data_IF_461342449313
#
_entry.id   IF_461342449313
#
_cell.length_a   1.000
_cell.length_b   1.000
_cell.length_c   1.000
_cell.angle_alpha   90.00
_cell.angle_beta   90.00
_cell.angle_gamma   90.00
#
_symmetry.space_group_name_H-M   'P 1'
#
loop_
_entity.id
_entity.type
_entity.pdbx_description
1 polymer ?
#
# COMPACT_ATOMS: atom_id res chain seq x y z
N UNK A 1 20.52 12.68 19.61
CA UNK A 1 19.85 11.76 20.00
C UNK A 1 20.42 10.93 19.38
N UNK A 2 19.93 9.48 19.97
CA UNK A 2 20.23 8.10 19.23
C UNK A 2 18.76 7.73 19.24
N UNK A 3 18.15 7.16 18.00
CA UNK A 3 17.14 6.58 17.62
C UNK A 3 16.77 4.90 17.67
N UNK A 4 16.29 4.23 18.27
CA UNK A 4 16.28 3.10 19.13
C UNK A 4 15.26 2.20 17.11
N UNK A 5 15.28 1.15 17.50
CA UNK A 5 14.44 0.30 16.16
C UNK A 5 13.44 1.08 16.35
N UNK A 6 12.64 1.67 15.34
CA UNK A 6 11.19 1.64 15.00
C UNK A 6 11.13 2.93 13.90
N UNK A 7 9.97 3.33 13.41
CA UNK A 7 9.70 4.02 12.45
C UNK A 7 9.28 5.14 13.26
N UNK A 8 10.63 6.58 12.57
CA UNK A 8 11.11 7.80 12.91
C UNK A 8 10.03 8.46 12.88
N UNK A 9 9.11 9.51 13.94
CA UNK A 9 8.04 10.66 13.34
C UNK A 9 8.41 11.68 14.55
N UNK A 10 7.91 13.11 14.37
CA UNK A 10 7.70 14.24 14.42
C UNK A 10 6.97 14.50 15.41
N UNK A 11 5.62 13.70 15.86
CA UNK A 11 4.68 13.44 16.65
C UNK A 11 4.03 12.43 17.54
N UNK A 12 4.53 11.37 17.03
CA UNK A 12 3.65 10.37 16.92
C UNK A 12 4.77 9.00 17.93
N UNK A 13 4.08 8.61 19.05
CA UNK A 13 5.00 7.21 19.42
C UNK A 13 5.91 7.36 20.28
N UNK A 14 6.64 6.33 21.14
CA UNK A 14 7.82 6.61 22.17
C UNK A 14 8.81 7.14 22.04
N UNK A 15 9.23 7.35 23.04
CA UNK A 15 10.40 8.19 23.51
C UNK A 15 11.35 7.83 22.14
N UNK A 16 12.28 8.83 21.27
CA UNK A 16 13.35 8.50 20.22
C UNK A 16 14.09 7.11 20.95
N UNK A 17 14.85 7.47 22.07
CA UNK A 17 15.77 7.03 22.91
C UNK A 17 15.43 5.36 23.45
N UNK A 18 14.38 4.93 23.81
CA UNK A 18 13.86 3.78 23.63
C UNK A 18 12.81 2.88 23.10
N UNK A 19 13.19 1.62 22.95
CA UNK A 19 12.09 0.69 21.81
C UNK A 19 10.75 0.76 22.33
N UNK A 20 9.60 1.66 21.41
CA UNK A 20 8.31 0.93 21.02
C UNK A 20 7.88 -0.08 20.98
N UNK A 21 7.77 -1.00 22.17
CA UNK A 21 7.67 -2.33 22.26
C UNK A 21 6.07 -2.54 21.42
N UNK A 22 5.08 -1.40 21.48
CA UNK A 22 4.11 -1.60 21.41
C UNK A 22 3.62 -1.36 19.66
N UNK A 23 3.92 -0.16 19.24
CA UNK A 23 3.94 0.07 18.04
C UNK A 23 5.18 0.18 16.92
N UNK A 24 6.34 0.31 17.18
CA UNK A 24 7.36 -0.03 17.12
C UNK A 24 7.18 1.42 16.24
N UNK A 25 7.06 2.76 16.52
CA UNK A 25 7.18 3.87 16.07
C UNK A 25 7.67 4.74 17.42
N UNK A 26 8.66 6.22 16.83
CA UNK A 26 8.91 6.84 17.90
C UNK A 26 9.04 8.04 17.59
N UNK A 27 8.40 8.75 18.40
CA UNK A 27 8.63 10.61 18.18
C UNK A 27 10.19 11.19 18.11
N UNK A 28 10.69 11.48 17.74
CA UNK A 28 11.73 11.70 17.54
C UNK A 28 12.17 13.29 16.96
N UNK A 29 10.88 14.20 17.18
CA UNK A 29 11.00 15.42 16.09
C UNK A 29 11.36 14.99 14.55
N UNK A 30 11.39 14.47 13.96
CA UNK A 30 11.70 14.17 12.62
C UNK A 30 11.13 13.51 12.23
N UNK A 31 10.96 13.73 10.62
CA UNK A 31 9.69 13.72 9.74
C UNK A 31 10.29 12.62 8.72
N UNK A 32 10.15 11.27 9.26
CA UNK A 32 11.05 10.57 7.95
C UNK A 32 10.23 10.10 6.84
N UNK A 33 8.86 9.87 6.92
CA UNK A 33 8.06 9.94 5.71
C UNK A 33 8.74 10.93 4.60
N UNK A 34 8.57 11.92 5.59
CA UNK A 34 8.58 13.47 4.35
C UNK A 34 9.83 13.36 4.07
N UNK A 35 11.06 13.44 4.82
CA UNK A 35 12.37 13.14 4.43
C UNK A 35 12.96 11.58 3.17
N UNK A 36 12.64 10.84 3.43
CA UNK A 36 12.58 9.59 2.29
C UNK A 36 11.76 10.25 1.14
N UNK A 37 10.32 10.52 1.07
CA UNK A 37 9.69 10.71 0.05
C UNK A 37 10.44 11.96 -0.90
N UNK A 38 11.05 13.18 0.40
CA UNK A 38 11.72 14.33 -0.38
C UNK A 38 12.79 14.21 -1.41
N UNK A 39 13.51 12.66 -0.67
CA UNK A 39 14.68 12.33 -1.57
C UNK A 39 14.18 11.81 -2.90
N UNK A 40 13.69 10.57 -2.98
CA UNK A 40 12.92 10.30 -3.99
C UNK A 40 12.35 10.67 -4.85
N UNK A 41 11.54 12.10 -4.18
CA UNK A 41 10.86 12.91 -5.15
C UNK A 41 11.34 14.04 -5.64
N UNK A 42 12.78 14.19 -5.93
CA UNK A 42 13.72 14.98 -6.31
C UNK A 42 14.07 16.04 -5.34
N UNK A 43 13.53 16.11 -4.28
CA UNK A 43 13.65 17.41 -2.95
C UNK A 43 13.02 18.32 -2.94
N UNK A 44 11.72 18.58 -3.23
CA UNK A 44 10.60 19.67 -4.02
C UNK A 44 9.35 19.67 -3.41
N UNK A 45 9.06 18.33 -2.01
CA UNK A 45 8.40 18.03 -1.44
C UNK A 45 8.12 19.36 -0.48
N UNK A 46 6.97 19.68 0.04
CA UNK A 46 6.23 20.67 0.76
C UNK A 46 6.66 20.09 1.94
N UNK A 47 6.76 20.16 3.06
CA UNK A 47 7.35 19.37 4.42
C UNK A 47 6.11 19.58 4.81
N UNK A 48 5.20 19.10 5.76
CA UNK A 48 3.98 19.28 6.84
C UNK A 48 4.99 19.58 8.21
N UNK A 49 4.74 20.91 8.10
CA UNK A 49 5.70 21.95 9.13
C UNK A 49 4.14 22.32 10.63
N UNK A 50 2.94 21.98 9.92
CA UNK A 50 1.04 22.53 10.82
C UNK A 50 0.37 21.39 10.55
N UNK A 51 -0.53 20.78 11.41
CA UNK A 51 -1.72 20.10 11.17
C UNK A 51 -2.55 20.12 9.98
N UNK A 52 -1.91 19.12 9.15
CA UNK A 52 -2.81 19.01 7.29
C UNK A 52 -3.96 18.29 7.54
N UNK A 53 -4.98 19.27 7.04
CA UNK A 53 -6.31 18.50 7.12
C UNK A 53 -6.12 17.10 5.85
N UNK A 54 -6.54 15.95 5.88
CA UNK A 54 -6.66 14.58 5.62
C UNK A 54 -8.11 14.83 4.50
N UNK A 55 -8.63 15.85 3.55
CA UNK A 55 -9.56 16.16 2.99
C UNK A 55 -9.53 14.91 1.78
N UNK A 56 -8.56 14.02 1.49
CA UNK A 56 -8.80 13.16 0.86
C UNK A 56 -9.33 11.79 0.64
N UNK A 57 -9.61 10.62 -0.17
CA UNK A 57 -10.34 9.63 0.27
C UNK A 57 -8.49 8.49 1.01
N UNK A 58 -9.21 7.68 2.08
CA UNK A 58 -8.39 6.96 2.95
C UNK A 58 -9.43 5.79 2.90
N UNK A 59 -9.16 4.58 1.67
CA UNK A 59 -9.49 3.42 1.43
C UNK A 59 -8.86 2.28 2.20
N UNK A 60 -9.68 1.68 2.55
CA UNK A 60 -9.44 0.26 2.98
C UNK A 60 -9.53 -0.94 1.54
N UNK A 61 -8.57 -1.85 1.11
CA UNK A 61 -8.93 -2.46 -0.19
C UNK A 61 -8.60 -3.85 0.27
N UNK A 62 -9.38 -4.41 -0.32
CA UNK A 62 -9.16 -6.10 -0.69
C UNK A 62 -8.15 -6.37 -1.38
N UNK A 63 -7.15 -6.80 -0.72
CA UNK A 63 -5.53 -6.85 -1.97
C UNK A 63 -5.92 -8.29 -3.00
N UNK A 64 -6.79 -9.57 -2.20
CA UNK A 64 -6.97 -10.21 -3.12
C UNK A 64 -7.41 -9.61 -4.35
N UNK A 65 -8.15 -8.93 -4.59
CA UNK A 65 -8.88 -8.06 -5.71
C UNK A 65 -8.23 -7.25 -6.33
N UNK A 66 -7.04 -6.11 -5.48
CA UNK A 66 -6.08 -5.85 -6.05
C UNK A 66 -4.92 -6.28 -7.20
N UNK A 67 -4.55 -7.19 -6.19
CA UNK A 67 -3.46 -7.90 -7.25
C UNK A 67 -4.11 -8.89 -8.57
N UNK A 68 -5.59 -9.20 -7.86
CA UNK A 68 -5.89 -9.88 -9.50
C UNK A 68 -7.33 -9.48 -9.60
N UNK A 69 -7.61 -8.12 -10.21
CA UNK A 69 -8.77 -7.40 -10.72
C UNK A 69 -9.80 -8.22 -11.87
N UNK A 70 -9.14 -9.08 -12.54
CA UNK A 70 -10.08 -9.82 -13.52
C UNK A 70 -10.62 -11.31 -12.64
N UNK A 71 -10.17 -11.22 -11.55
CA UNK A 71 -11.02 -12.11 -10.67
C UNK A 71 -12.22 -11.90 -9.75
N UNK A 72 -12.20 -10.61 -9.84
CA UNK A 72 -13.59 -10.49 -8.41
C UNK A 72 -14.76 -10.71 -9.27
N UNK A 73 -15.70 -11.11 -9.04
CA UNK A 73 -17.04 -11.21 -8.99
C UNK A 73 -17.70 -10.06 -9.46
N UNK A 74 -18.84 -9.89 -10.01
CA UNK A 74 -19.53 -8.39 -10.49
C UNK A 74 -20.74 -8.23 -9.49
N UNK A 75 -20.59 -9.22 -8.13
CA UNK A 75 -21.44 -8.72 -7.11
C UNK A 75 -21.13 -8.35 -6.01
N UNK A 76 -19.34 -8.56 -5.85
CA UNK A 76 -18.94 -8.20 -4.58
C UNK A 76 -18.24 -6.82 -4.25
N UNK A 77 -18.26 -5.97 -5.24
CA UNK A 77 -18.01 -4.80 -5.28
C UNK A 77 -19.15 -3.63 -4.72
N UNK A 78 -20.32 -4.04 -4.44
CA UNK A 78 -21.09 -3.05 -4.04
C UNK A 78 -21.20 -1.81 -3.26
N UNK A 79 -20.20 -2.15 -2.13
CA UNK A 79 -20.56 -1.24 -0.84
C UNK A 79 -19.01 -0.55 -0.56
N UNK A 80 -17.77 -0.01 -1.59
CA UNK A 80 -16.99 0.84 -1.18
C UNK A 80 -16.70 1.87 -2.39
N UNK A 81 -16.76 3.07 -1.75
CA UNK A 81 -16.73 4.63 -2.48
C UNK A 81 -16.55 4.91 -4.19
N UNK A 82 -14.66 4.40 -3.89
CA UNK A 82 -13.84 4.44 -4.77
C UNK A 82 -14.05 3.47 -5.36
N UNK A 83 -14.00 2.45 -5.23
CA UNK A 83 -14.46 0.94 -6.28
C UNK A 83 -15.55 1.19 -6.62
N UNK A 84 -16.62 1.57 -6.23
CA UNK A 84 -18.08 1.60 -6.91
C UNK A 84 -17.87 2.19 -7.69
N UNK A 85 -17.41 3.59 -7.69
CA UNK A 85 -17.18 4.32 -9.34
C UNK A 85 -16.21 3.29 -9.95
N UNK A 86 -15.27 3.10 -9.53
CA UNK A 86 -14.43 1.57 -10.90
C UNK A 86 -15.79 0.55 -11.38
N UNK A 87 -16.45 0.11 -10.25
CA UNK A 87 -16.58 -0.95 -10.55
C UNK A 87 -18.17 -0.62 -11.37
N UNK A 88 -18.27 0.63 -11.15
CA UNK A 88 -19.36 1.18 -12.25
C UNK A 88 -19.03 1.99 -14.05
N UNK A 89 -17.60 2.20 -13.67
CA UNK A 89 -16.80 2.69 -15.04
C UNK A 89 -16.97 1.54 -15.60
N UNK A 90 -16.49 0.55 -14.95
CA UNK A 90 -16.14 -1.36 -15.81
C UNK A 90 -17.47 -1.80 -16.67
N UNK A 91 -18.66 -1.19 -15.58
CA UNK A 91 -20.15 -1.59 -16.13
C UNK A 91 -20.41 -0.54 -17.71
N UNK A 92 -20.44 0.60 -17.53
CA UNK A 92 -20.49 1.85 -18.44
C UNK A 92 -20.00 1.72 -19.51
N UNK A 93 -18.35 1.25 -19.82
CA UNK A 93 -17.42 1.38 -20.85
C UNK A 93 -18.02 -0.08 -22.12
N UNK A 94 -19.06 0.17 -22.36
CA UNK A 94 -19.49 -0.08 -23.68
C UNK A 94 -18.62 -0.05 -25.11
N UNK A 95 -17.93 -0.99 -25.50
CA UNK A 95 -17.40 -1.75 -26.81
C UNK A 95 -16.86 -0.39 -27.71
N UNK A 96 -16.89 0.80 -27.59
CA UNK A 96 -16.02 1.67 -28.76
C UNK A 96 -15.16 2.51 -28.08
N UNK A 97 -14.81 2.47 -26.68
CA UNK A 97 -13.90 3.27 -25.86
C UNK A 97 -13.12 2.47 -25.06
N UNK A 98 -12.82 1.13 -25.93
CA UNK A 98 -11.97 -0.06 -25.01
C UNK A 98 -10.26 1.04 -25.50
N UNK A 99 -9.43 1.54 -24.60
CA UNK A 99 -8.13 1.74 -24.46
C UNK A 99 -7.74 0.51 -25.04
N UNK A 100 -7.19 0.47 -25.87
CA UNK A 100 -6.18 -0.96 -26.01
C UNK A 100 -5.05 -1.20 -25.60
N UNK A 101 -5.22 -1.43 -24.15
CA UNK A 101 -4.56 -1.76 -23.30
C UNK A 101 -5.28 -3.39 -23.41
N UNK A 102 -4.52 -3.95 -23.97
CA UNK A 102 -5.05 -5.72 -23.59
C UNK A 102 -4.54 -5.84 -22.23
N UNK A 103 -4.89 -5.80 -21.27
CA UNK A 103 -4.73 -6.47 -20.02
C UNK A 103 -4.03 -8.01 -20.62
N UNK A 104 -2.76 -8.53 -21.57
CA UNK A 104 -2.44 -9.48 -21.14
C UNK A 104 -2.42 -9.86 -19.94
N UNK A 105 -2.46 -10.93 -19.10
CA UNK A 105 -2.42 -11.37 -18.34
C UNK A 105 -0.62 -11.34 -18.12
N UNK A 106 -0.23 -11.07 -17.44
CA UNK A 106 1.66 -11.20 -17.16
C UNK A 106 1.67 -12.26 -16.48
N UNK A 107 1.27 -13.59 -17.18
CA UNK A 107 2.08 -14.79 -17.22
C UNK A 107 3.37 -14.77 -17.46
N UNK A 108 4.21 -14.47 -16.03
CA UNK A 108 5.34 -14.74 -15.66
C UNK A 108 5.66 -16.14 -16.25
N UNK A 109 6.96 -15.82 -16.88
CA UNK A 109 7.29 -17.89 -17.33
C UNK A 109 7.52 -18.27 -16.38
N UNK A 110 6.62 -19.34 -15.97
CA UNK A 110 6.83 -20.22 -14.93
C UNK A 110 6.15 -20.11 -14.07
N UNK A 111 5.58 -18.73 -13.42
CA UNK A 111 4.60 -18.58 -12.73
C UNK A 111 3.35 -19.38 -12.60
N UNK A 112 2.49 -20.01 -12.05
CA UNK A 112 1.34 -20.50 -11.66
C UNK A 112 0.37 -19.53 -11.24
N UNK A 113 -1.00 -19.79 -11.46
CA UNK A 113 -1.53 -18.73 -11.22
C UNK A 113 -1.07 -18.84 -9.22
N UNK A 114 -1.20 -17.58 -8.80
CA UNK A 114 -0.98 -17.24 -7.66
C UNK A 114 -2.24 -18.37 -6.92
N UNK A 115 -2.24 -19.48 -6.90
CA UNK A 115 -3.14 -20.50 -6.31
C UNK A 115 -3.10 -20.43 -4.56
N UNK A 116 -3.33 -19.26 -4.51
CA UNK A 116 -3.31 -19.16 -2.44
C UNK A 116 -2.89 -17.55 -1.97
N UNK A 117 -3.14 -16.53 -2.21
CA UNK A 117 -3.03 -15.54 -1.35
C UNK A 117 -2.37 -15.87 0.19
N UNK A 118 -3.31 -17.14 0.27
CA UNK A 118 -2.47 -18.25 1.98
C UNK A 118 -1.66 -18.55 1.87
N UNK A 119 -0.30 -18.41 0.99
CA UNK A 119 0.71 -18.64 0.91
C UNK A 119 2.24 -18.02 0.68
N UNK A 120 1.00 -16.41 -0.05
CA UNK A 120 2.09 -15.20 0.54
C UNK A 120 2.11 -14.43 1.51
N UNK A 121 1.47 -14.27 2.65
CA UNK A 121 1.11 -14.02 3.60
C UNK A 121 0.64 -12.97 3.53
N UNK A 122 -0.14 -12.71 2.70
CA UNK A 122 -0.75 -11.00 2.84
C UNK A 122 -1.82 -10.69 3.35
N UNK A 123 -2.28 -10.27 4.31
CA UNK A 123 -3.60 -9.73 5.01
C UNK A 123 -5.01 -10.19 3.96
N UNK A 124 -6.59 -10.28 4.04
CA UNK A 124 -7.34 -9.73 3.64
C UNK A 124 -7.06 -8.14 3.04
N UNK A 125 -6.78 -7.65 4.24
CA UNK A 125 -7.16 -6.03 3.76
C UNK A 125 -5.52 -5.14 3.92
N UNK A 126 -5.70 -4.37 2.80
CA UNK A 126 -4.44 -3.04 2.70
C UNK A 126 -5.23 -1.78 2.82
N UNK A 127 -4.74 -0.86 2.65
CA UNK A 127 -4.82 0.52 2.60
C UNK A 127 -4.19 1.25 1.61
N UNK A 128 -5.35 2.67 1.10
CA UNK A 128 -4.50 2.99 0.08
C UNK A 128 -4.98 4.73 0.31
N UNK A 129 -3.83 5.43 0.33
CA UNK A 129 -4.44 7.28 0.80
C UNK A 129 -4.55 7.88 -0.56
N UNK A 130 -5.89 8.36 -1.68
CA UNK A 130 -5.74 9.27 -2.47
C UNK A 130 -5.92 10.35 -2.12
N UNK A 131 -4.48 11.52 -2.12
CA UNK A 131 -4.95 12.98 -2.14
C UNK A 131 -6.16 13.77 -2.59
N UNK A 132 -6.68 14.65 -2.22
CA UNK A 132 -7.81 15.31 -2.77
C UNK A 132 -7.93 15.66 -4.12
N UNK A 133 -6.93 16.54 -4.76
CA UNK A 133 -6.36 16.58 -5.95
C UNK A 133 -6.48 14.94 -7.04
N UNK A 134 -5.80 14.02 -6.01
CA UNK A 134 -5.86 12.82 -6.92
C UNK A 134 -6.90 12.29 -7.05
N UNK A 135 -8.24 11.86 -6.20
CA UNK A 135 -9.32 12.22 -6.33
C UNK A 135 -10.45 13.27 -7.49
N UNK A 136 -9.86 14.49 -7.88
CA UNK A 136 -10.47 14.89 -8.80
C UNK A 136 -9.39 15.15 -10.21
N UNK A 137 -8.85 14.11 -10.61
CA UNK A 137 -8.26 13.95 -11.84
C UNK A 137 -6.69 14.46 -12.03
N UNK A 138 -6.46 14.64 -10.89
CA UNK A 138 -4.56 15.43 -10.96
C UNK A 138 -3.94 13.68 -11.21
N UNK A 139 -3.17 14.15 -12.39
CA UNK A 139 -2.02 12.94 -12.37
C UNK A 139 -0.89 12.88 -10.55
N UNK A 140 -1.21 11.80 -10.16
CA UNK A 140 -0.35 11.42 -9.07
C UNK A 140 0.71 10.29 -9.40
N UNK A 141 1.96 10.10 -8.51
CA UNK A 141 2.59 9.28 -8.86
C UNK A 141 2.43 8.28 -7.70
N UNK A 142 3.03 7.12 -7.61
CA UNK A 142 2.43 6.04 -6.09
C UNK A 142 3.89 5.83 -5.48
N UNK A 143 3.68 5.74 -4.13
CA UNK A 143 4.39 5.21 -3.39
C UNK A 143 4.08 4.25 -2.48
N UNK A 144 5.05 3.13 -2.14
CA UNK A 144 4.63 2.02 -1.70
C UNK A 144 5.38 2.27 -0.32
N UNK A 145 4.51 2.19 0.78
CA UNK A 145 4.71 2.23 2.49
C UNK A 145 4.63 0.94 3.18
N UNK A 146 5.82 -0.02 3.30
CA UNK A 146 5.79 -1.07 4.06
C UNK A 146 5.88 -0.95 5.47
N UNK A 147 4.91 -1.83 6.09
CA UNK A 147 5.29 -1.43 7.65
C UNK A 147 6.33 -2.70 8.19
N UNK A 148 6.65 -2.83 9.10
CA UNK A 148 7.70 -3.57 9.43
C UNK A 148 6.77 -5.06 9.99
N UNK A 149 7.43 -6.12 10.96
CA UNK A 149 7.32 -6.79 11.71
C UNK A 149 6.32 -6.29 12.77
N UNK A 150 5.26 -7.23 13.35
CA UNK A 150 4.64 -6.51 14.26
C UNK A 150 3.98 -5.53 14.11
N UNK A 151 3.83 -4.57 12.93
CA UNK A 151 3.15 -3.50 12.90
C UNK A 151 1.99 -3.58 11.47
N UNK A 152 1.84 -4.65 10.94
CA UNK A 152 0.63 -5.23 10.12
C UNK A 152 -0.41 -5.10 10.81
N UNK A 153 -1.76 -4.83 10.05
CA UNK A 153 -3.03 -4.26 10.43
C UNK A 153 -3.20 -5.19 11.55
N UNK A 154 -3.25 -6.71 11.41
CA UNK A 154 -3.76 -8.04 12.22
C UNK A 154 -3.16 -7.38 13.68
N UNK A 155 -2.08 -6.47 14.04
CA UNK A 155 -1.52 -6.73 15.23
C UNK A 155 -1.82 -4.65 15.77
N UNK A 156 -1.55 -3.49 15.06
CA UNK A 156 -1.47 -2.66 15.25
C UNK A 156 -2.74 -1.53 14.51
N UNK A 157 -3.86 -2.15 13.81
CA UNK A 157 -4.53 -1.90 12.87
C UNK A 157 -4.14 -0.66 11.96
N UNK A 158 -4.65 0.14 11.90
CA UNK A 158 -4.15 1.40 10.83
C UNK A 158 -2.97 2.25 11.57
N UNK A 159 -2.34 2.09 12.64
CA UNK A 159 -1.68 2.78 13.51
C UNK A 159 -0.49 3.28 12.35
N UNK A 160 -0.19 2.39 11.75
CA UNK A 160 1.56 2.75 10.92
C UNK A 160 0.92 3.36 9.82
N UNK A 161 -0.23 3.09 9.14
CA UNK A 161 -0.74 3.98 8.33
C UNK A 161 -1.69 5.51 8.42
N UNK A 162 -1.80 6.07 10.15
CA UNK A 162 -2.28 6.99 10.19
C UNK A 162 -1.07 7.66 10.82
N UNK A 163 0.01 7.31 11.52
CA UNK A 163 0.66 7.85 12.53
C UNK A 163 2.02 7.85 12.06
N UNK A 164 2.62 7.21 11.18
CA UNK A 164 3.75 7.46 10.41
C UNK A 164 4.46 8.95 9.77
N UNK A 165 3.03 9.83 9.36
CA UNK A 165 3.46 11.01 8.59
C UNK A 165 3.14 10.89 7.38
N UNK A 166 3.18 9.66 6.35
CA UNK A 166 2.67 9.54 5.28
C UNK A 166 1.44 10.14 4.52
N UNK A 167 0.63 9.97 5.40
CA UNK A 167 -0.55 10.72 5.07
C UNK A 167 -0.67 12.26 4.66
N UNK A 168 -0.47 13.19 5.63
CA UNK A 168 0.37 14.73 5.47
C UNK A 168 0.87 14.86 4.26
N UNK A 169 2.20 14.21 4.13
CA UNK A 169 3.13 14.63 2.90
C UNK A 169 2.37 13.77 1.87
N UNK A 170 2.04 12.93 1.66
CA UNK A 170 0.59 12.70 0.53
C UNK A 170 0.35 13.78 -0.07
N UNK A 171 -1.07 14.15 1.14
CA UNK A 171 -1.78 15.65 1.22
C UNK A 171 -1.46 16.78 0.12
N UNK A 172 -0.10 17.23 1.09
CA UNK A 172 0.38 18.49 0.71
C UNK A 172 0.92 18.03 -0.71
N UNK A 173 1.60 16.59 -1.53
CA UNK A 173 2.27 16.51 -2.31
C UNK A 173 1.93 16.06 -3.32
N UNK A 174 0.30 15.28 -3.03
CA UNK A 174 -0.21 14.59 -4.33
C UNK A 174 0.28 13.49 -4.88
N UNK A 175 0.57 12.56 -3.93
CA UNK A 175 1.22 11.34 -3.99
C UNK A 175 0.48 10.33 -3.42
N UNK A 176 -0.02 9.06 -3.78
CA UNK A 176 -0.99 8.01 -3.43
C UNK A 176 0.18 7.13 -2.81
N UNK A 177 -0.39 6.81 -1.68
CA UNK A 177 0.05 5.90 -1.02
C UNK A 177 -0.36 4.58 -0.92
N UNK A 178 0.43 3.63 -1.40
CA UNK A 178 -0.39 2.49 -0.93
C UNK A 178 0.59 1.65 -0.15
N UNK A 179 -0.52 0.83 1.20
CA UNK A 179 -0.32 0.70 2.00
C UNK A 179 -0.02 -1.23 2.56
N UNK A 180 0.29 -2.00 1.55
CA UNK A 180 0.26 -3.14 1.54
C UNK A 180 0.46 -4.21 3.09
N UNK A 181 -0.48 -4.55 3.42
CA UNK A 181 -0.68 -5.80 4.62
C UNK A 181 -0.01 -7.39 4.11
N UNK A 182 0.80 -7.48 5.09
CA UNK A 182 0.92 -8.84 5.93
C UNK A 182 0.79 -9.53 7.21
N UNK A 183 0.16 -10.76 7.41
CA UNK A 183 -0.22 -11.15 8.35
C UNK A 183 0.46 -12.18 9.00
N UNK A 184 0.59 -12.60 10.39
CA UNK A 184 1.23 -13.75 10.88
C UNK A 184 0.91 -15.14 10.62
N UNK A 185 1.64 -15.51 10.13
CA UNK A 185 1.02 -17.02 10.02
C UNK A 185 1.79 -17.94 11.44
N UNK A 186 1.23 -19.35 11.56
CA UNK A 186 1.83 -19.87 13.07
C UNK A 186 2.02 -21.39 12.07
N UNK A 187 1.82 -21.71 11.03
CA UNK A 187 2.39 -22.68 10.49
C UNK A 187 3.62 -23.25 9.76
N UNK A 188 4.44 -23.68 10.19
CA UNK A 188 5.41 -24.28 9.25
C UNK A 188 5.78 -24.22 7.91
N UNK A 189 6.66 -23.40 7.33
CA UNK A 189 7.49 -22.21 7.67
C UNK A 189 6.64 -21.21 8.72
N UNK A 190 7.42 -20.62 9.82
CA UNK A 190 6.37 -19.91 10.43
C UNK A 190 6.93 -18.13 10.76
N UNK A 191 5.94 -17.54 10.08
CA UNK A 191 5.81 -16.18 10.05
C UNK A 191 5.31 -15.33 11.32
N UNK A 192 5.58 -16.07 12.58
CA UNK A 192 4.48 -15.01 13.75
C UNK A 192 4.58 -13.48 14.21
N UNK A 193 5.67 -12.85 13.64
CA UNK A 193 5.45 -11.53 13.81
C UNK A 193 5.24 -10.60 12.66
N UNK A 194 4.37 -11.75 11.68
CA UNK A 194 4.08 -11.08 10.55
C UNK A 194 4.97 -10.37 9.19
N UNK A 195 6.08 -10.84 9.33
CA UNK A 195 7.20 -9.79 8.64
C UNK A 195 6.86 -9.86 7.18
N UNK A 196 7.44 -8.85 6.14
CA UNK A 196 7.43 -9.45 4.76
C UNK A 196 8.67 -10.59 4.97
N UNK A 197 8.73 -11.30 3.69
CA UNK A 197 9.67 -12.77 3.49
C UNK A 197 11.04 -11.84 2.38
N UNK A 198 11.67 -12.07 3.76
CA UNK A 198 13.13 -11.26 3.61
C UNK A 198 13.93 -12.39 4.07
N UNK A 199 13.66 -13.71 4.35
CA UNK A 199 14.49 -14.92 4.34
C UNK A 199 13.72 -16.25 3.75
N UNK A 200 12.73 -16.39 3.05
CA UNK A 200 11.95 -16.84 2.30
C UNK A 200 11.33 -18.03 3.17
N UNK A 201 10.08 -17.25 3.85
CA UNK A 201 9.36 -18.08 4.35
C UNK A 201 8.50 -18.34 3.40
N UNK A 202 7.90 -17.75 2.31
CA UNK A 202 6.89 -18.06 1.24
C UNK A 202 7.28 -18.63 0.11
N UNK A 203 8.43 -18.39 -0.01
CA UNK A 203 8.87 -18.82 -1.41
C UNK A 203 10.59 -18.52 -1.18
N UNK A 204 11.68 -19.50 -1.91
CA UNK A 204 12.92 -19.68 -2.23
C UNK A 204 13.60 -18.63 -3.19
N UNK A 205 12.37 -17.75 -4.02
CA UNK A 205 12.47 -16.32 -4.58
C UNK A 205 12.09 -15.60 -4.10
N UNK A 206 11.95 -15.38 -2.83
CA UNK A 206 11.59 -14.07 -2.22
C UNK A 206 12.40 -12.96 -2.39
N UNK A 207 13.49 -13.13 -2.56
CA UNK A 207 14.32 -11.69 -2.94
C UNK A 207 15.06 -11.48 -4.82
N UNK A 208 14.13 -12.29 -5.68
CA UNK A 208 13.77 -11.80 -6.89
C UNK A 208 12.68 -11.56 -7.67
N UNK A 209 12.66 -10.90 -9.13
CA UNK A 209 11.48 -10.51 -9.46
C UNK A 209 10.52 -12.10 -9.44
N UNK A 210 10.54 -13.05 -9.09
CA UNK A 210 9.56 -14.38 -8.90
C UNK A 210 9.14 -14.77 -7.79
N UNK A 211 9.31 -13.11 -6.09
CA UNK A 211 8.89 -13.75 -5.28
C UNK A 211 7.38 -13.35 -5.28
N UNK A 212 6.87 -14.39 -4.33
CA UNK A 212 4.93 -14.18 -4.28
C UNK A 212 4.91 -12.41 -3.91
N UNK A 213 5.61 -12.05 -2.84
CA UNK A 213 4.87 -11.16 -2.00
C UNK A 213 5.40 -9.71 -2.86
N UNK A 214 6.79 -9.77 -3.62
CA UNK A 214 7.14 -8.87 -4.52
C UNK A 214 6.22 -8.61 -5.93
N UNK A 215 6.00 -9.90 -6.90
CA UNK A 215 4.95 -9.90 -7.48
C UNK A 215 3.26 -9.18 -7.19
N UNK A 216 2.86 -9.19 -6.12
CA UNK A 216 1.39 -9.07 -5.53
C UNK A 216 1.39 -7.72 -5.35
N UNK A 217 2.68 -7.40 -4.61
CA UNK A 217 2.71 -5.60 -4.50
C UNK A 217 2.77 -4.99 -5.62
N UNK A 218 3.74 -5.38 -6.79
CA UNK A 218 3.79 -5.23 -8.34
C UNK A 218 2.34 -5.01 -9.11
N UNK A 219 1.39 -5.90 -8.78
CA UNK A 219 0.73 -6.31 -9.11
C UNK A 219 -0.56 -5.03 -8.50
N UNK A 220 -0.98 -4.86 -7.08
CA UNK A 220 -1.43 -3.87 -6.65
C UNK A 220 -0.88 -2.49 -7.10
N UNK A 221 0.10 -2.17 -7.67
CA UNK A 221 0.75 -0.66 -8.32
C UNK A 221 -0.08 -0.67 -9.70
N UNK A 222 0.25 -1.83 -10.37
CA UNK A 222 -0.19 -2.17 -11.64
C UNK A 222 -1.72 -1.75 -12.15
N UNK A 223 -2.52 -2.31 -11.19
CA UNK A 223 -4.06 -2.04 -10.70
C UNK A 223 -4.41 -0.89 -10.49
N UNK A 224 -3.17 -0.14 -9.55
CA UNK A 224 -3.69 1.55 -9.17
C UNK A 224 -3.05 2.62 -10.18
N UNK A 225 -2.16 2.13 -11.00
CA UNK A 225 -1.64 2.92 -12.21
C UNK A 225 -2.77 2.85 -13.31
N UNK A 226 -3.96 1.33 -13.44
CA UNK A 226 -4.52 1.66 -14.67
C UNK A 226 -5.81 2.27 -14.19
N UNK A 227 -6.47 2.53 -12.45
CA UNK A 227 -7.26 3.34 -11.95
C UNK A 227 -6.85 4.74 -12.31
N UNK A 228 -5.75 5.38 -11.97
CA UNK A 228 -5.72 6.81 -12.17
C UNK A 228 -5.45 6.81 -13.85
N UNK A 229 -5.49 6.40 -14.27
CA UNK A 229 -5.44 6.46 -16.59
C UNK A 229 -6.76 6.67 -16.67
N UNK A 230 -7.85 5.58 -15.87
CA UNK A 230 -9.37 5.86 -16.17
C UNK A 230 -9.88 6.75 -15.74
N UNK A 231 -9.18 7.85 -14.20
CA UNK A 231 -10.03 9.22 -14.00
C UNK A 231 -9.53 10.10 -14.81
N UNK A 232 -8.49 10.34 -15.59
CA UNK A 232 -8.08 11.14 -16.66
C UNK A 232 -8.92 11.06 -17.87
N UNK A 233 -9.97 9.97 -18.29
CA UNK A 233 -10.49 10.16 -19.10
C UNK A 233 -12.24 10.44 -19.18
#
# INVERSE_FOLDING_TARGET
MRATHGFITDNFGGLCEFPDLKYFINNCSFNLAYDVLNHIFDGNLTKPTKPVPLTGQFVAIEQPALMNPESINRTDLKNTSIFSYWANWLKTSTTTHKPSFQLRAFKLPGSSEISSIGASGFDKVGYVYYPTNCTKGKKCPIHVALHGCLQGKWRIGDVFVKKTGYLEVAELNNIIILFPQIVATHTDPSNRDGCWDWWGYGSPNYANKLGTQMAGVKKMIDSLRAINAALDA
#
